data_IF_680545921332
#
_entry.id   IF_680545921332
#
_cell.length_a   1.000
_cell.length_b   1.000
_cell.length_c   1.000
_cell.angle_alpha   90.00
_cell.angle_beta   90.00
_cell.angle_gamma   90.00
#
_symmetry.space_group_name_H-M   'P 1'
#
loop_
_entity.id
_entity.type
_entity.pdbx_description
1 polymer ?
#
# COMPACT_ATOMS: atom_id res chain seq x y z
N UNK A 1 -14.34 -2.81 6.88
CA UNK A 1 -15.33 -4.08 7.00
C UNK A 1 -14.57 -5.55 6.85
N UNK A 2 -14.63 -6.47 8.14
CA UNK A 2 -13.82 -7.25 8.70
C UNK A 2 -14.69 -8.36 7.87
N UNK A 3 -14.43 -9.83 7.33
CA UNK A 3 -14.82 -10.77 6.71
C UNK A 3 -15.19 -11.90 7.38
N UNK A 4 -15.97 -12.70 7.29
CA UNK A 4 -16.04 -13.77 7.83
C UNK A 4 -14.99 -14.57 8.67
N UNK A 5 -14.22 -14.67 8.07
CA UNK A 5 -12.75 -15.15 8.61
C UNK A 5 -12.06 -14.17 9.04
N UNK A 6 -12.21 -12.60 9.73
CA UNK A 6 -11.43 -11.93 9.98
C UNK A 6 -10.77 -10.90 9.38
N UNK A 7 -10.59 -10.95 7.86
CA UNK A 7 -9.75 -9.86 7.52
C UNK A 7 -10.29 -8.55 7.21
N UNK A 8 -9.88 -7.88 7.15
CA UNK A 8 -10.29 -6.66 6.70
C UNK A 8 -9.78 -6.56 5.42
N UNK A 9 -11.27 -5.88 4.50
CA UNK A 9 -10.45 -5.44 3.20
C UNK A 9 -9.34 -4.13 2.96
N UNK A 10 -8.00 -3.97 2.03
CA UNK A 10 -7.27 -3.48 1.54
C UNK A 10 -6.66 -3.22 0.70
N UNK A 11 -6.33 -2.27 0.23
CA UNK A 11 -5.23 -1.85 -0.84
C UNK A 11 -3.56 -1.60 -0.49
N UNK A 12 -2.84 -1.98 -1.39
CA UNK A 12 -1.63 -1.67 -1.27
C UNK A 12 -1.19 -1.36 -3.00
N UNK A 13 -0.08 -0.12 -2.17
CA UNK A 13 0.33 0.15 -3.19
C UNK A 13 1.57 0.34 -3.51
N UNK A 14 1.99 0.30 -5.13
CA UNK A 14 3.80 0.03 -5.26
C UNK A 14 3.79 0.98 -6.58
N UNK A 15 4.03 1.94 -6.22
CA UNK A 15 4.48 3.11 -7.33
C UNK A 15 6.06 3.18 -7.76
N UNK A 16 5.75 3.14 -8.77
CA UNK A 16 7.15 3.51 -9.38
C UNK A 16 7.75 4.97 -10.73
N UNK A 17 8.76 5.39 -10.24
CA UNK A 17 9.15 6.31 -11.39
C UNK A 17 9.97 5.61 -12.80
N UNK A 18 9.84 6.57 -13.48
CA UNK A 18 10.75 6.29 -14.99
C UNK A 18 11.91 5.53 -14.98
N UNK A 19 12.78 5.20 -13.87
CA UNK A 19 13.96 4.69 -13.59
C UNK A 19 13.65 3.21 -12.92
N UNK A 20 12.20 2.67 -12.30
CA UNK A 20 11.58 1.76 -12.11
C UNK A 20 11.98 1.65 -10.76
N UNK A 21 12.45 2.62 -10.01
CA UNK A 21 12.53 2.44 -8.36
C UNK A 21 11.08 2.98 -8.35
N UNK A 22 11.20 1.92 -6.48
CA UNK A 22 9.93 1.90 -5.94
C UNK A 22 9.63 2.72 -4.98
N UNK A 23 8.44 3.80 -4.61
CA UNK A 23 8.04 4.08 -3.73
C UNK A 23 8.03 3.36 -2.49
N UNK A 24 9.07 4.22 -1.46
CA UNK A 24 8.80 3.40 0.14
C UNK A 24 8.26 4.88 0.68
N UNK A 25 7.78 4.54 2.02
CA UNK A 25 7.55 5.93 3.19
C UNK A 25 7.41 5.54 4.50
N UNK A 26 7.89 6.40 5.52
CA UNK A 26 8.49 6.06 6.44
C UNK A 26 7.00 6.47 7.36
N UNK A 27 6.56 5.55 8.06
CA UNK A 27 5.77 6.14 8.95
C UNK A 27 5.97 7.02 9.90
N UNK A 28 5.00 7.85 10.63
CA UNK A 28 5.14 9.09 10.87
C UNK A 28 5.98 9.07 12.26
N UNK A 29 6.50 9.44 13.14
CA UNK A 29 7.55 9.53 13.93
C UNK A 29 7.88 8.13 14.21
N UNK A 30 8.04 7.41 13.30
CA UNK A 30 8.51 6.04 13.23
C UNK A 30 10.15 6.07 12.58
N UNK A 31 10.28 4.85 12.52
CA UNK A 31 12.01 4.54 12.23
C UNK A 31 11.14 3.38 10.94
N UNK A 32 10.31 3.26 10.81
CA UNK A 32 9.30 1.90 10.18
C UNK A 32 9.01 2.32 8.88
N UNK A 33 9.30 1.65 7.85
CA UNK A 33 9.72 1.87 6.02
C UNK A 33 8.28 1.27 5.77
N UNK A 34 7.30 1.45 4.80
CA UNK A 34 6.82 0.43 4.23
C UNK A 34 6.02 1.29 2.60
N UNK A 35 5.35 0.24 1.49
CA UNK A 35 4.81 0.70 0.81
C UNK A 35 2.83 1.29 1.45
N UNK A 36 2.85 2.65 0.76
CA UNK A 36 1.26 2.81 1.60
C UNK A 36 -0.05 2.03 1.42
N UNK A 37 -0.71 1.93 1.96
CA UNK A 37 -1.72 0.84 2.28
C UNK A 37 -2.83 1.38 2.52
N UNK A 38 -4.31 1.20 2.42
CA UNK A 38 -5.39 1.29 3.27
C UNK A 38 -6.56 0.36 3.46
N UNK A 39 -7.70 0.59 4.36
CA UNK A 39 -8.52 -0.17 4.05
C UNK A 39 -9.98 0.31 3.13
N UNK A 40 -10.56 -0.27 3.01
CA UNK A 40 -11.60 0.15 2.14
C UNK A 40 -13.00 1.28 2.78
N UNK A 41 -13.04 2.12 2.39
CA UNK A 41 -14.85 2.40 2.70
C UNK A 41 -15.85 1.46 2.40
N UNK A 42 -17.15 1.89 2.79
CA UNK A 42 -18.36 1.45 2.66
C UNK A 42 -18.72 2.10 0.99
N UNK A 43 -19.02 0.38 0.10
CA UNK A 43 -19.25 0.86 -1.31
C UNK A 43 -18.15 1.07 -2.18
N UNK A 44 -16.82 0.79 -1.14
CA UNK A 44 -15.82 1.14 -2.70
C UNK A 44 -15.48 0.11 -3.18
N UNK A 45 -15.27 -0.19 -4.41
CA UNK A 45 -14.38 -1.38 -5.25
C UNK A 45 -13.05 -0.88 -4.71
N UNK A 46 -11.98 -1.66 -5.72
CA UNK A 46 -10.05 -1.95 -5.00
C UNK A 46 -9.87 -0.31 -5.74
N UNK A 47 -10.26 -0.05 -6.68
CA UNK A 47 -9.45 0.60 -7.53
C UNK A 47 -10.05 2.31 -7.10
N UNK A 48 -11.43 2.45 -6.46
CA UNK A 48 -11.85 3.65 -5.77
C UNK A 48 -11.27 3.96 -4.82
N UNK A 49 -11.17 2.72 -3.68
CA UNK A 49 -10.11 3.01 -2.37
C UNK A 49 -8.43 3.20 -2.79
N UNK A 50 -8.23 2.64 -3.80
CA UNK A 50 -6.55 2.98 -4.13
C UNK A 50 -6.50 4.17 -4.42
N UNK A 51 -7.57 5.16 -5.47
CA UNK A 51 -7.09 6.35 -5.94
C UNK A 51 -7.54 7.31 -4.49
N UNK A 52 -8.16 6.55 -2.98
CA UNK A 52 -8.83 7.75 -2.28
C UNK A 52 -7.22 7.46 -1.67
N UNK A 53 -6.96 6.18 -1.24
CA UNK A 53 -5.74 5.83 -0.44
C UNK A 53 -3.91 7.04 -0.79
N UNK A 54 -4.38 7.30 -2.32
CA UNK A 54 -3.37 7.24 -2.75
C UNK A 54 -2.87 8.73 -3.06
N UNK A 55 -4.16 9.68 -2.40
CA UNK A 55 -4.18 10.64 -2.41
C UNK A 55 -4.33 11.45 -0.98
N UNK A 56 -4.82 10.65 -0.21
CA UNK A 56 -4.95 10.98 1.20
C UNK A 56 -3.17 10.77 1.65
N UNK A 57 -2.82 9.68 1.42
CA UNK A 57 -1.74 9.20 1.93
C UNK A 57 -0.50 9.71 1.60
N UNK A 58 -0.48 10.22 0.19
CA UNK A 58 0.42 10.23 -0.47
C UNK A 58 0.61 11.54 -1.49
N UNK A 59 -0.81 12.13 -1.57
CA UNK A 59 -1.02 13.43 -2.34
C UNK A 59 -1.32 13.73 -3.66
N UNK A 60 -1.38 12.16 -4.51
CA UNK A 60 -1.21 11.98 -5.56
C UNK A 60 -2.45 11.86 -6.16
N UNK A 61 -3.01 12.40 -7.30
CA UNK A 61 -4.26 12.15 -8.22
C UNK A 61 -4.09 11.72 -9.02
N UNK A 62 -5.34 11.16 -9.71
CA UNK A 62 -5.91 10.22 -11.06
C UNK A 62 -4.51 10.72 -12.41
N UNK A 63 -4.47 11.86 -12.59
CA UNK A 63 -3.85 12.32 -13.70
C UNK A 63 -2.36 11.88 -13.31
N UNK A 64 -1.80 12.09 -11.93
CA UNK A 64 -0.31 11.97 -11.75
C UNK A 64 0.37 10.43 -11.97
N UNK A 65 -0.98 9.39 -11.96
CA UNK A 65 -0.36 8.10 -12.62
C UNK A 65 -0.89 7.06 -13.33
N UNK A 66 -0.23 6.49 -13.90
CA UNK A 66 -0.99 5.41 -14.59
C UNK A 66 -0.78 4.58 -14.19
N UNK A 67 -2.29 3.33 -14.38
CA UNK A 67 -2.74 1.83 -13.65
C UNK A 67 -1.44 1.13 -14.40
N UNK A 68 -0.88 0.63 -14.18
CA UNK A 68 0.53 -0.86 -15.18
C UNK A 68 -0.18 -1.94 -14.57
N UNK A 69 -0.89 -2.32 -13.43
CA UNK A 69 -1.39 -4.01 -13.17
C UNK A 69 -1.80 -4.09 -11.34
N UNK A 70 -2.53 -5.08 -11.66
CA UNK A 70 -2.96 -5.05 -9.96
C UNK A 70 -2.91 -6.64 -9.83
N UNK A 71 -2.92 -7.21 -8.84
CA UNK A 71 -2.34 -8.73 -7.97
C UNK A 71 -3.88 -8.97 -8.39
N UNK A 72 -4.02 -10.62 -9.15
CA UNK A 72 -5.55 -11.21 -9.84
C UNK A 72 -6.19 -11.57 -8.65
N UNK A 73 -5.36 -12.16 -7.13
CA UNK A 73 -5.67 -12.64 -5.52
C UNK A 73 -6.25 -11.70 -4.68
N UNK A 74 -7.10 -11.63 -3.44
CA UNK A 74 -6.61 -11.29 -2.20
C UNK A 74 -4.97 -11.86 -2.04
N UNK A 75 -4.20 -10.80 -1.37
CA UNK A 75 -3.06 -11.81 -0.93
C UNK A 75 -2.90 -11.06 0.89
N UNK A 76 -3.27 -12.35 1.38
CA UNK A 76 -3.43 -12.05 3.21
C UNK A 76 -2.25 -12.25 3.82
N UNK A 77 -2.41 -11.50 5.18
CA UNK A 77 -0.97 -11.01 6.30
C UNK A 77 -2.02 -11.17 7.28
N UNK A 78 -1.37 -12.03 8.51
CA UNK A 78 -1.68 -11.93 9.75
C UNK A 78 -0.98 -11.15 11.18
N UNK A 79 -2.47 -10.23 11.05
CA UNK A 79 -1.61 -9.89 12.73
C UNK A 79 -1.34 -10.02 13.58
N UNK A 80 -0.22 -9.71 14.30
CA UNK A 80 0.56 -10.21 15.67
C UNK A 80 -0.84 -9.89 16.98
N UNK A 81 -0.82 -11.02 17.66
CA UNK A 81 -1.94 -10.77 18.30
C UNK A 81 -1.87 -9.08 19.12
N UNK A 82 -0.38 -8.44 19.33
CA UNK A 82 -1.37 -7.10 20.15
C UNK A 82 -1.75 -6.00 18.74
N UNK A 83 -1.72 -6.67 17.99
CA UNK A 83 -2.20 -5.26 16.89
C UNK A 83 -3.54 -5.63 16.17
N UNK A 84 -4.12 -7.36 16.62
CA UNK A 84 -5.64 -7.04 16.68
C UNK A 84 -6.86 -6.77 17.51
N UNK A 85 -7.62 -6.07 16.59
CA UNK A 85 -8.58 -5.01 17.41
C UNK A 85 -9.85 -5.30 17.19
N UNK A 86 -10.63 -4.93 17.94
CA UNK A 86 -12.38 -5.49 17.40
C UNK A 86 -12.90 -4.45 17.21
N UNK A 87 -13.75 -4.49 16.19
CA UNK A 87 -14.65 -4.05 15.69
C UNK A 87 -16.05 -4.34 15.29
N UNK A 88 -17.02 -3.63 16.30
CA UNK A 88 -18.09 -4.02 16.20
C UNK A 88 -18.43 -5.70 16.91
N UNK A 89 -17.65 -5.94 17.97
CA UNK A 89 -17.57 -6.82 18.29
C UNK A 89 -17.15 -8.40 17.74
N UNK A 90 -16.43 -7.81 16.56
CA UNK A 90 -15.56 -8.80 15.67
C UNK A 90 -14.31 -8.48 15.30
N UNK A 91 -13.19 -9.63 15.80
CA UNK A 91 -11.81 -9.68 15.71
C UNK A 91 -11.30 -9.29 14.56
N UNK A 92 -10.39 -8.47 14.12
CA UNK A 92 -9.66 -7.63 12.74
C UNK A 92 -8.64 -9.16 13.19
N UNK A 93 -8.28 -9.89 12.38
CA UNK A 93 -6.79 -11.14 12.62
C UNK A 93 -5.70 -10.85 11.49
N UNK A 94 -6.09 -9.96 10.38
CA UNK A 94 -5.42 -9.81 9.32
C UNK A 94 -6.16 -8.90 8.52
N UNK A 95 -5.73 -8.32 7.76
CA UNK A 95 -5.60 -7.94 6.36
C UNK A 95 -6.07 -8.56 4.57
N UNK A 96 -7.13 -8.50 3.85
CA UNK A 96 -6.32 -9.04 2.95
C UNK A 96 -6.24 -7.79 1.73
N UNK A 97 -5.38 -8.26 1.03
CA UNK A 97 -5.16 -6.69 0.18
C UNK A 97 -5.22 -7.44 -1.47
N UNK A 98 -5.50 -6.12 -2.48
CA UNK A 98 -5.20 -6.15 -3.57
C UNK A 98 -4.17 -4.95 -3.63
N UNK A 99 -2.89 -5.70 -4.36
CA UNK A 99 -2.20 -4.86 -5.09
C UNK A 99 -2.24 -4.32 -5.95
N UNK A 100 -1.84 -2.66 -6.46
CA UNK A 100 -1.60 -2.01 -7.43
C UNK A 100 -0.73 -1.70 -7.84
N UNK A 101 0.36 -1.58 -8.95
CA UNK A 101 1.49 -1.32 -9.57
C UNK A 101 1.21 0.08 -10.43
N UNK A 102 1.57 1.06 -10.13
CA UNK A 102 1.19 2.47 -10.99
C UNK A 102 2.48 3.23 -10.97
N UNK A 103 2.56 4.08 -12.43
CA UNK A 103 3.80 4.65 -13.15
C UNK A 103 3.66 5.82 -12.19
N UNK A 104 4.09 7.08 -11.60
CA UNK A 104 4.55 8.24 -11.64
C UNK A 104 4.68 9.05 -12.84
N UNK A 105 3.96 9.56 -13.67
CA UNK A 105 3.59 10.30 -14.51
C UNK A 105 4.02 11.91 -14.48
N UNK A 106 3.77 12.72 -13.36
CA UNK A 106 3.82 13.92 -13.12
C UNK A 106 5.31 13.27 -12.35
N UNK A 107 5.52 14.87 -12.23
CA UNK A 107 6.92 15.28 -10.58
C UNK A 107 6.78 14.65 -9.45
N UNK A 108 8.00 14.09 -9.29
CA UNK A 108 7.71 13.73 -7.90
C UNK A 108 7.51 14.89 -6.67
N UNK A 109 7.90 15.78 -7.04
CA UNK A 109 7.17 16.85 -6.32
C UNK A 109 5.98 16.74 -5.58
N UNK A 110 5.26 16.43 -6.44
CA UNK A 110 3.35 16.05 -6.02
C UNK A 110 3.28 15.52 -5.11
N UNK A 111 4.11 14.85 -4.75
CA UNK A 111 4.12 13.49 -3.46
C UNK A 111 4.58 14.87 -2.37
N UNK A 112 2.82 14.73 -1.24
CA UNK A 112 2.90 15.06 -0.49
C UNK A 112 1.80 14.68 0.86
N UNK A 113 2.33 14.72 1.91
CA UNK A 113 1.55 14.59 3.20
C UNK A 113 0.48 15.08 3.73
N UNK A 114 0.67 16.37 3.22
CA UNK A 114 -0.17 17.49 3.98
C UNK A 114 -2.26 16.98 3.59
N UNK A 115 -2.84 16.01 2.86
CA UNK A 115 -4.06 15.73 2.34
C UNK A 115 -4.56 14.94 3.37
N UNK A 116 -4.07 15.06 4.55
CA UNK A 116 -4.71 14.33 5.82
C UNK A 116 -4.15 14.97 7.14
N UNK A 117 -5.59 15.01 7.90
CA UNK A 117 -5.06 15.64 9.15
C UNK A 117 -4.19 15.48 10.04
N UNK A 118 -4.57 13.07 10.06
CA UNK A 118 -3.41 12.68 10.93
C UNK A 118 -2.80 12.22 9.64
N UNK A 119 -1.20 12.81 9.20
CA UNK A 119 -0.35 12.02 8.25
C UNK A 119 0.10 10.45 9.06
N UNK A 120 -0.13 9.68 7.69
CA UNK A 120 0.21 8.14 8.02
C UNK A 120 2.14 8.22 8.17
N UNK A 121 2.54 9.37 7.13
CA UNK A 121 3.82 9.32 6.82
C UNK A 121 4.65 10.91 6.69
N UNK A 122 5.99 10.79 7.66
CA UNK A 122 6.92 11.85 6.98
C UNK A 122 7.55 11.99 6.28
N UNK A 123 8.00 10.70 5.66
CA UNK A 123 9.45 10.58 4.56
C UNK A 123 9.08 9.80 3.69
N UNK A 124 9.99 10.17 2.93
CA UNK A 124 9.18 9.14 1.35
C UNK A 124 11.19 8.87 0.21
N UNK A 125 11.38 8.03 -0.09
CA UNK A 125 12.26 7.76 -1.09
C UNK A 125 12.02 6.86 -2.32
N UNK A 126 12.64 6.39 -2.94
CA UNK A 126 12.95 6.06 -4.08
C UNK A 126 13.53 4.87 -3.95
N UNK A 127 12.97 3.51 -3.82
CA UNK A 127 14.32 2.58 -4.03
C UNK A 127 14.36 1.27 -4.99
N UNK A 128 15.29 0.35 -5.22
CA UNK A 128 15.11 -0.68 -5.51
C UNK A 128 14.00 -1.57 -5.44
N UNK A 129 13.40 -2.52 -6.09
CA UNK A 129 12.79 -3.53 -6.23
C UNK A 129 12.93 -4.89 -4.73
N UNK A 130 14.36 -4.53 -4.51
CA UNK A 130 14.52 -5.68 -3.37
C UNK A 130 14.57 -5.24 -1.94
N UNK A 131 14.73 -3.30 -2.07
CA UNK A 131 14.82 -2.73 -0.37
C UNK A 131 13.46 -3.04 0.11
N UNK A 132 12.28 -2.68 -0.14
CA UNK A 132 10.79 -2.96 0.20
C UNK A 132 11.17 -3.92 1.20
N UNK A 133 11.16 -5.58 0.71
CA UNK A 133 11.32 -6.36 1.55
C UNK A 133 12.03 -6.91 2.63
N UNK A 134 13.58 -6.02 2.38
CA UNK A 134 14.09 -6.36 3.30
C UNK A 134 14.33 -5.28 4.72
N UNK A 135 12.95 -4.10 4.12
CA UNK A 135 13.35 -3.56 5.32
C UNK A 135 12.09 -3.46 6.11
N UNK A 136 10.69 -3.71 5.83
CA UNK A 136 9.69 -3.86 5.72
C UNK A 136 9.26 -4.71 6.84
N UNK A 137 8.51 -4.73 7.90
CA UNK A 137 7.77 -5.33 9.31
C UNK A 137 7.82 -6.71 9.33
N UNK A 138 8.41 -7.45 9.40
CA UNK A 138 8.54 -9.00 9.22
C UNK A 138 7.11 -9.71 9.15
N UNK A 139 6.22 -9.22 9.45
CA UNK A 139 4.94 -9.88 9.52
C UNK A 139 4.32 -9.55 8.02
N UNK A 140 4.42 -8.94 7.00
CA UNK A 140 4.31 -8.00 5.73
C UNK A 140 5.07 -8.72 4.91
N UNK A 141 6.30 -9.07 5.53
CA UNK A 141 7.40 -9.73 4.55
C UNK A 141 6.90 -10.46 3.02
N UNK A 142 5.67 -11.57 3.75
CA UNK A 142 5.77 -12.26 2.83
C UNK A 142 4.53 -11.96 1.57
N UNK A 143 3.52 -11.07 2.69
CA UNK A 143 2.92 -10.21 1.24
C UNK A 143 3.59 -9.45 -0.19
N UNK A 144 4.36 -8.66 0.67
CA UNK A 144 5.39 -7.69 -0.29
C UNK A 144 5.96 -8.88 -0.93
N UNK A 145 6.21 -9.85 -1.36
CA UNK A 145 7.35 -10.76 -1.61
C UNK A 145 6.23 -11.25 -2.87
N UNK A 146 5.27 -11.56 -2.44
CA UNK A 146 4.21 -12.09 -3.10
C UNK A 146 3.23 -10.74 -3.92
N UNK A 147 2.82 -9.74 -4.09
CA UNK A 147 2.97 -8.59 -4.68
C UNK A 147 3.63 -8.45 -5.75
N UNK A 148 5.30 -8.44 -5.61
CA UNK A 148 6.62 -7.71 -6.26
C UNK A 148 6.52 -8.70 -7.30
N UNK A 149 6.43 -10.34 -6.65
CA UNK A 149 6.76 -11.09 -7.52
C UNK A 149 5.37 -11.51 -8.57
N UNK A 150 4.66 -10.80 -8.53
CA UNK A 150 3.22 -10.63 -9.28
C UNK A 150 3.50 -9.85 -10.84
N UNK A 151 3.74 -8.66 -9.84
CA UNK A 151 3.67 -7.00 -10.58
C UNK A 151 4.77 -6.67 -11.48
N UNK A 152 6.18 -6.91 -10.55
CA UNK A 152 7.74 -6.45 -10.81
C UNK A 152 7.75 -6.65 -12.62
N UNK A 153 7.71 -7.75 -13.05
CA UNK A 153 7.54 -8.64 -14.05
C UNK A 153 6.61 -7.60 -15.17
N UNK A 154 5.76 -6.57 -15.05
CA UNK A 154 5.30 -6.48 -15.92
C UNK A 154 6.21 -4.51 -16.43
N UNK A 155 6.54 -4.07 -15.48
CA UNK A 155 7.96 -3.36 -15.85
C UNK A 155 9.32 -3.83 -16.33
N UNK A 156 9.15 -4.71 -16.35
CA UNK A 156 10.56 -5.38 -16.43
C UNK A 156 11.06 -5.76 -17.96
N UNK A 157 9.79 -5.64 -18.83
CA UNK A 157 9.87 -5.92 -20.74
C UNK A 157 9.99 -4.76 -21.06
#
# INVERSE_FOLDING_TARGET
MIDKDGYRKNVGIILCNSQNKLLICKRFGEKSWQFPQGGFEENENAESAMFRELFEEVGLKKDDIMILGSTNEWLKYDLPKKYQRKTNNKLCIGQKQKWFLLRLISDDSNISFENSEQPEFDSWQWVSETKPIEIVIDFKKDVYKKALEELIPIIKN
#
